data_IF_201850692202
#
_entry.id   IF_201850692202
#
_cell.length_a   1.000
_cell.length_b   1.000
_cell.length_c   1.000
_cell.angle_alpha   90.00
_cell.angle_beta   90.00
_cell.angle_gamma   90.00
#
_symmetry.space_group_name_H-M   'P 1'
#
loop_
_entity.id
_entity.type
_entity.pdbx_description
1 polymer ?
#
# COMPACT_ATOMS: atom_id res chain seq x y z
N UNK A 1 67.39 -6.72 -11.96
CA UNK A 1 66.13 -7.01 -11.06
C UNK A 1 64.98 -6.11 -11.13
N UNK A 2 64.58 -5.58 -11.27
CA UNK A 2 62.98 -4.47 -11.61
C UNK A 2 62.06 -4.99 -11.48
N UNK A 3 61.78 -5.11 -10.24
CA UNK A 3 59.82 -5.49 -9.84
C UNK A 3 59.19 -4.60 -9.74
N UNK A 4 58.37 -5.01 -11.25
CA UNK A 4 57.02 -4.02 -11.35
C UNK A 4 56.11 -3.82 -10.09
N UNK A 5 55.43 -3.17 -9.80
CA UNK A 5 54.60 -3.01 -8.57
C UNK A 5 53.39 -2.32 -9.75
N UNK A 6 52.73 -3.50 -10.03
CA UNK A 6 51.00 -2.96 -10.02
C UNK A 6 50.15 -2.90 -8.94
N UNK A 7 49.91 -1.42 -9.37
CA UNK A 7 48.80 -0.99 -8.43
C UNK A 7 47.37 -1.49 -8.67
N UNK A 8 47.30 -2.15 -8.13
CA UNK A 8 45.46 -2.44 -8.23
C UNK A 8 44.29 -1.57 -8.04
N UNK A 9 43.51 -0.63 -8.86
CA UNK A 9 42.79 0.54 -8.88
C UNK A 9 41.17 -0.24 -8.32
N UNK A 10 41.08 -0.71 -7.20
CA UNK A 10 39.86 -1.58 -6.76
C UNK A 10 38.82 -0.46 -6.93
N UNK A 11 38.11 -0.59 -7.95
CA UNK A 11 36.67 0.52 -8.15
C UNK A 11 35.94 0.53 -7.20
N UNK A 12 35.83 0.52 -6.22
CA UNK A 12 34.69 0.73 -5.17
C UNK A 12 33.32 1.04 -5.84
N UNK A 13 32.75 -0.09 -6.35
CA UNK A 13 31.25 0.51 -6.66
C UNK A 13 30.73 0.33 -5.27
N UNK A 14 30.79 1.48 -4.90
CA UNK A 14 29.48 1.46 -3.79
C UNK A 14 28.42 1.20 -4.76
N UNK A 15 27.31 0.22 -4.59
CA UNK A 15 26.54 -0.34 -4.76
C UNK A 15 25.35 0.94 -3.64
N UNK A 16 25.19 1.56 -3.56
CA UNK A 16 23.72 2.00 -2.66
C UNK A 16 22.75 0.96 -3.40
N UNK A 17 22.66 0.00 -2.58
CA UNK A 17 21.22 -0.61 -2.83
C UNK A 17 20.13 0.03 -1.99
N UNK A 18 19.62 1.24 -2.53
CA UNK A 18 18.26 2.01 -2.29
C UNK A 18 17.24 0.85 -2.01
N UNK A 19 16.87 0.27 -1.57
CA UNK A 19 15.89 -0.39 -0.77
C UNK A 19 14.68 -0.39 -1.54
N UNK A 20 14.07 -1.36 -2.13
CA UNK A 20 13.04 -1.27 -2.79
C UNK A 20 11.62 -1.48 -1.83
N UNK A 21 10.75 -0.33 -2.03
CA UNK A 21 9.50 -0.20 -1.30
C UNK A 21 9.04 -1.47 -2.35
N UNK A 22 8.17 -2.24 -1.40
CA UNK A 22 7.30 -3.88 -1.74
C UNK A 22 5.73 -3.45 -2.06
N UNK A 23 5.25 -3.89 -3.12
CA UNK A 23 3.88 -3.83 -3.38
C UNK A 23 2.98 -4.92 -3.40
N UNK A 24 2.43 -5.29 -2.08
CA UNK A 24 1.48 -6.86 -2.18
C UNK A 24 0.13 -6.64 -2.67
N UNK A 25 -0.26 -7.51 -3.53
CA UNK A 25 -1.25 -7.39 -4.11
C UNK A 25 -2.52 -8.35 -3.31
N UNK A 26 -3.64 -8.33 -2.95
CA UNK A 26 -4.74 -9.19 -2.15
C UNK A 26 -5.85 -9.63 -3.09
N UNK A 27 -6.71 -10.24 -3.18
CA UNK A 27 -5.55 -11.64 -3.20
C UNK A 27 -5.10 -11.78 -3.67
N UNK A 28 -3.83 -12.84 -3.62
CA UNK A 28 -2.60 -13.01 -4.35
C UNK A 28 -3.14 -13.37 -5.57
N UNK A 29 -1.85 -13.59 -6.51
CA UNK A 29 -2.51 -14.05 -8.07
C UNK A 29 -2.67 -15.68 -7.90
N UNK A 30 -4.04 -16.32 -8.73
CA UNK A 30 -4.53 -17.51 -8.58
C UNK A 30 -5.44 -17.70 -7.12
N UNK A 31 -5.54 -16.61 -6.58
CA UNK A 31 -6.46 -16.86 -5.01
C UNK A 31 -7.54 -16.56 -6.09
N UNK A 32 -8.86 -16.26 -5.04
CA UNK A 32 -10.17 -16.30 -5.43
C UNK A 32 -10.72 -14.78 -5.10
N UNK A 33 -10.65 -14.09 -5.82
CA UNK A 33 -11.60 -12.46 -5.73
C UNK A 33 -12.97 -12.45 -5.44
N UNK A 34 -12.97 -12.11 -3.83
CA UNK A 34 -14.18 -12.33 -3.68
C UNK A 34 -15.19 -10.59 -3.73
N UNK A 35 -13.99 -9.88 -4.30
CA UNK A 35 -14.41 -8.38 -4.31
C UNK A 35 -15.22 -8.77 -5.46
N UNK A 36 -16.77 -8.04 -5.59
CA UNK A 36 -17.64 -7.21 -7.05
C UNK A 36 -16.68 -6.88 -8.17
N UNK A 37 -16.89 -6.95 -9.17
CA UNK A 37 -16.19 -6.17 -10.44
C UNK A 37 -16.79 -4.87 -10.27
N UNK A 38 -17.92 -4.44 -10.15
CA UNK A 38 -18.38 -2.94 -9.78
C UNK A 38 -16.80 -2.50 -8.75
N UNK A 39 -16.66 -2.99 -8.14
CA UNK A 39 -15.74 -2.69 -6.85
C UNK A 39 -14.61 -2.15 -7.17
N UNK A 40 -13.70 -3.67 -7.82
CA UNK A 40 -12.39 -3.36 -8.51
C UNK A 40 -12.24 -2.22 -9.70
N UNK A 41 -13.46 -2.16 -10.61
CA UNK A 41 -13.62 -1.41 -11.23
C UNK A 41 -13.92 -0.09 -10.98
N UNK A 42 -13.87 0.60 -9.41
CA UNK A 42 -14.59 1.57 -9.42
C UNK A 42 -12.89 2.69 -9.33
N UNK A 43 -13.47 3.94 -9.80
CA UNK A 43 -11.99 5.07 -10.44
C UNK A 43 -10.95 5.05 -9.12
N UNK A 44 -9.66 5.07 -9.58
CA UNK A 44 -8.62 5.04 -8.65
C UNK A 44 -8.87 5.81 -7.69
N UNK A 45 -9.37 7.41 -7.69
CA UNK A 45 -9.80 8.42 -7.03
C UNK A 45 -10.63 8.34 -6.02
N UNK A 46 -11.74 7.10 -6.32
CA UNK A 46 -13.07 6.76 -5.21
C UNK A 46 -11.99 5.69 -4.03
N UNK A 47 -11.05 5.60 -4.13
CA UNK A 47 -10.19 4.24 -3.38
C UNK A 47 -8.96 5.08 -2.79
N UNK A 48 -8.78 6.09 -3.20
CA UNK A 48 -7.82 6.98 -2.81
C UNK A 48 -8.28 8.01 -2.05
N UNK A 49 -9.83 8.27 -2.37
CA UNK A 49 -10.51 9.49 -1.69
C UNK A 49 -11.26 8.85 -0.15
N UNK A 50 -11.25 7.38 -0.56
CA UNK A 50 -11.57 6.52 1.01
C UNK A 50 -10.28 6.03 1.63
N UNK A 51 -8.93 6.10 1.12
CA UNK A 51 -7.60 6.05 1.86
C UNK A 51 -7.71 7.40 2.52
N UNK A 52 -7.83 8.55 1.97
CA UNK A 52 -7.29 9.98 2.16
C UNK A 52 -8.61 10.18 3.61
N UNK A 53 -9.43 9.90 3.67
CA UNK A 53 -10.78 10.10 4.77
C UNK A 53 -10.00 9.06 5.64
N UNK A 54 -9.74 7.83 5.83
CA UNK A 54 -9.22 7.39 6.60
C UNK A 54 -7.51 7.74 7.33
N UNK A 55 -6.66 8.13 6.17
CA UNK A 55 -5.54 8.55 7.03
C UNK A 55 -5.42 9.73 7.66
N UNK A 56 -6.75 10.27 7.28
CA UNK A 56 -7.40 11.93 9.04
C UNK A 56 -7.26 11.09 9.77
N UNK A 57 -7.62 10.17 10.13
CA UNK A 57 -8.16 9.44 11.57
C UNK A 57 -6.95 8.59 12.28
N UNK A 58 -5.62 8.49 12.03
CA UNK A 58 -4.73 8.17 12.50
C UNK A 58 -4.01 8.99 13.35
N UNK A 59 -3.77 8.33 14.42
CA UNK A 59 -2.79 9.50 15.17
C UNK A 59 -1.08 8.81 14.67
N UNK A 60 -0.15 9.58 13.75
CA UNK A 60 0.63 9.49 13.09
C UNK A 60 1.84 9.48 14.63
N UNK A 61 1.57 10.52 15.83
CA UNK A 61 2.33 9.83 16.68
C UNK A 61 2.93 8.88 17.51
N UNK A 62 2.68 7.57 17.05
CA UNK A 62 2.48 6.23 17.73
C UNK A 62 3.11 5.28 16.35
N UNK A 63 3.83 4.50 16.71
CA UNK A 63 3.89 3.48 15.77
C UNK A 63 4.02 2.02 15.64
N UNK A 64 2.44 2.18 16.56
CA UNK A 64 1.44 0.77 16.79
C UNK A 64 0.48 0.66 15.23
N UNK A 65 0.47 -0.20 15.39
CA UNK A 65 -1.01 -0.85 14.34
C UNK A 65 -1.73 -0.53 14.72
N UNK A 66 -2.20 0.40 13.73
CA UNK A 66 -3.75 0.73 13.63
C UNK A 66 -4.85 0.45 12.69
N UNK A 67 -5.95 0.63 13.17
CA UNK A 67 -7.09 0.15 12.20
C UNK A 67 -8.06 0.56 11.87
N UNK A 68 -8.59 1.42 10.74
CA UNK A 68 -9.74 2.91 11.05
C UNK A 68 -10.41 1.97 9.59
N UNK A 69 -11.74 1.92 9.35
CA UNK A 69 -12.14 1.24 8.03
C UNK A 69 -13.46 2.38 7.97
N UNK A 70 -13.29 2.34 6.55
CA UNK A 70 -14.79 3.51 6.06
C UNK A 70 -16.08 3.15 6.64
N UNK A 71 -16.80 4.59 6.90
CA UNK A 71 -17.81 4.28 7.51
C UNK A 71 -19.22 3.58 6.43
N UNK A 72 -19.91 2.75 6.59
CA UNK A 72 -21.05 2.57 5.74
C UNK A 72 -21.49 3.47 4.95
N UNK A 73 -21.95 4.55 5.48
CA UNK A 73 -22.46 6.09 4.77
C UNK A 73 -21.22 6.53 3.18
N UNK A 74 -20.22 6.49 3.65
CA UNK A 74 -19.13 6.50 2.61
C UNK A 74 -18.98 5.41 1.73
N UNK A 75 -19.49 4.45 1.74
CA UNK A 75 -19.15 2.68 0.95
C UNK A 75 -19.71 3.17 -0.58
N UNK A 76 -19.54 1.82 -0.97
CA UNK A 76 -19.85 2.16 -2.43
C UNK A 76 -20.98 0.44 -2.80
N UNK A 77 -22.10 0.87 -3.15
CA UNK A 77 -22.43 -0.52 -3.40
C UNK A 77 -22.36 -1.00 -4.10
N UNK A 78 -22.13 -2.65 -4.45
CA UNK A 78 -22.25 -3.43 -5.30
C UNK A 78 -23.59 -4.15 -5.74
N UNK A 79 -24.08 -3.73 -7.04
CA UNK A 79 -25.00 -4.27 -7.37
C UNK A 79 -25.27 -5.62 -7.83
N UNK A 80 -24.00 -6.38 -7.65
CA UNK A 80 -23.60 -7.82 -8.04
C UNK A 80 -24.19 -8.76 -6.70
N UNK A 81 -24.13 -8.36 -5.42
CA UNK A 81 -24.64 -9.42 -4.37
C UNK A 81 -25.44 -8.33 -3.42
N UNK A 82 -25.49 -6.64 -3.75
CA UNK A 82 -26.31 -5.71 -2.75
C UNK A 82 -25.86 -5.21 -1.25
N UNK A 83 -24.25 -5.50 -1.52
CA UNK A 83 -23.18 -5.27 -0.34
C UNK A 83 -22.96 -3.81 -0.67
N UNK A 84 -22.76 -2.65 0.41
CA UNK A 84 -21.87 -1.98 0.59
C UNK A 84 -20.61 -2.37 0.90
N UNK A 85 -19.27 -1.53 0.02
CA UNK A 85 -18.07 -2.04 -0.16
C UNK A 85 -17.54 -0.42 0.28
N UNK A 86 -15.99 -0.97 1.23
CA UNK A 86 -15.22 0.35 1.36
C UNK A 86 -13.98 -0.02 1.55
N UNK A 87 -12.97 0.50 2.19
CA UNK A 87 -11.67 0.38 2.54
C UNK A 87 -11.54 0.17 4.09
N UNK A 88 -10.85 -1.01 4.25
CA UNK A 88 -9.86 -1.18 5.83
C UNK A 88 -8.21 -0.72 5.50
N UNK A 89 -7.94 0.42 6.21
CA UNK A 89 -6.80 0.64 6.59
C UNK A 89 -5.91 0.07 7.55
N UNK A 90 -4.72 -0.24 7.51
CA UNK A 90 -4.05 -0.50 8.42
C UNK A 90 -2.86 0.23 8.20
N UNK A 91 -2.56 1.01 9.15
CA UNK A 91 -0.73 1.48 9.34
C UNK A 91 0.36 1.07 10.31
N UNK A 92 1.15 0.85 10.19
CA UNK A 92 2.37 1.04 10.95
C UNK A 92 3.87 1.58 10.53
N UNK A 93 3.97 2.48 12.07
CA UNK A 93 5.01 3.36 11.66
C UNK A 93 4.72 4.32 10.61
N UNK A 94 4.15 4.56 10.10
CA UNK A 94 3.67 5.26 8.94
C UNK A 94 3.75 6.89 9.74
N UNK A 95 5.07 7.51 9.04
CA UNK A 95 5.48 9.23 9.41
C UNK A 95 4.59 9.93 9.64
N UNK A 96 3.32 10.43 8.50
CA UNK A 96 2.20 11.29 8.43
C UNK A 96 1.36 10.81 7.49
N UNK A 97 0.11 11.93 7.47
CA UNK A 97 -1.27 11.66 6.36
C UNK A 97 -0.54 11.88 4.89
N UNK A 98 0.36 12.67 4.85
CA UNK A 98 1.07 12.77 3.29
C UNK A 98 1.56 11.16 2.75
N UNK A 99 2.38 11.27 3.69
CA UNK A 99 3.06 9.18 3.27
C UNK A 99 1.64 8.49 2.83
N UNK A 100 0.76 8.75 4.02
CA UNK A 100 -0.14 7.68 4.00
C UNK A 100 -1.18 8.03 3.03
N UNK A 101 -1.69 9.20 2.26
CA UNK A 101 -2.17 9.11 1.14
C UNK A 101 -1.69 8.37 -0.48
N UNK A 102 -0.01 9.31 0.03
CA UNK A 102 1.06 8.75 -0.90
C UNK A 102 0.81 7.35 -1.49
N UNK A 103 1.35 6.70 -0.35
CA UNK A 103 1.14 4.78 -0.23
C UNK A 103 -0.17 4.45 -0.65
N UNK A 104 -1.19 4.82 -0.75
CA UNK A 104 -2.89 4.77 -0.88
C UNK A 104 -2.76 4.66 -2.36
N UNK A 105 -2.14 5.98 -2.78
CA UNK A 105 -1.93 6.28 -4.73
C UNK A 105 -1.05 5.43 -5.06
N UNK A 106 -0.16 4.87 -4.39
CA UNK A 106 0.75 4.05 -5.21
C UNK A 106 -0.10 2.60 -5.47
N UNK A 107 -0.87 2.26 -4.23
CA UNK A 107 -1.44 0.59 -4.02
C UNK A 107 -2.78 0.17 -4.60
N UNK A 108 -3.30 1.79 -4.65
CA UNK A 108 -4.82 0.89 -5.05
C UNK A 108 -5.02 1.56 -5.89
N UNK A 109 -4.49 1.29 -7.21
CA UNK A 109 -5.24 1.72 -8.63
C UNK A 109 -5.41 0.28 -9.28
N UNK A 110 -5.78 1.07 -10.32
CA UNK A 110 -6.03 -0.59 -11.34
C UNK A 110 -5.11 -1.27 -12.09
N UNK A 111 -3.91 -0.52 -12.63
CA UNK A 111 -3.16 -1.36 -12.77
C UNK A 111 -1.72 -1.75 -11.75
N UNK A 112 -2.06 -1.73 -10.24
CA UNK A 112 -1.38 -2.14 -9.36
C UNK A 112 -1.69 -3.08 -8.68
N UNK A 113 -2.91 -2.92 -7.63
CA UNK A 113 -3.79 -3.63 -6.71
C UNK A 113 -5.12 -3.00 -6.68
N UNK A 114 -5.97 -3.59 -7.63
CA UNK A 114 -7.30 -3.51 -7.73
C UNK A 114 -8.33 -3.55 -6.55
N UNK A 115 -7.96 -4.65 -6.08
CA UNK A 115 -8.72 -5.25 -5.04
C UNK A 115 -8.11 -4.62 -3.83
N UNK A 116 -7.43 -4.00 -3.89
CA UNK A 116 -6.43 -3.60 -1.99
C UNK A 116 -5.05 -4.52 -2.20
N UNK A 117 -4.11 -4.35 -1.26
CA UNK A 117 -2.73 -4.77 -1.32
C UNK A 117 -2.21 -3.83 0.08
N UNK A 118 -0.89 -3.93 -0.40
CA UNK A 118 0.24 -3.13 0.41
C UNK A 118 1.23 -2.69 0.10
N UNK A 119 2.05 -1.90 0.99
CA UNK A 119 3.00 -0.73 0.69
C UNK A 119 3.93 -1.33 1.79
N UNK A 120 4.87 -2.05 1.61
CA UNK A 120 5.92 -2.11 2.72
C UNK A 120 7.29 -1.55 2.53
N UNK A 121 7.98 -0.99 3.20
CA UNK A 121 9.34 -0.35 3.51
C UNK A 121 10.11 -1.06 4.27
N UNK A 122 11.02 -1.85 2.82
CA UNK A 122 11.95 -3.31 3.36
C UNK A 122 12.94 -2.54 3.97
N UNK A 123 13.04 -1.16 4.49
CA UNK A 123 14.15 -0.51 5.03
C UNK A 123 13.52 0.23 6.28
N UNK A 124 12.67 -0.25 6.64
CA UNK A 124 11.82 0.25 8.12
C UNK A 124 10.73 -0.70 8.84
N UNK A 125 10.31 -0.21 9.77
CA UNK A 125 9.11 -0.97 9.96
C UNK A 125 7.77 -0.59 9.78
N UNK A 126 7.92 0.23 8.36
CA UNK A 126 6.48 1.54 8.05
C UNK A 126 6.05 0.04 7.04
N UNK A 127 4.46 -0.24 7.17
CA UNK A 127 3.72 -0.86 6.82
C UNK A 127 2.05 -0.30 6.39
N UNK A 128 1.68 -0.22 5.13
CA UNK A 128 0.48 0.09 5.39
C UNK A 128 -0.52 -0.85 4.51
N UNK A 129 -2.01 -1.46 4.78
CA UNK A 129 -2.52 -2.41 4.01
C UNK A 129 -3.91 -1.82 4.08
N UNK A 130 -4.26 -2.29 2.48
CA UNK A 130 -5.62 -1.43 2.10
C UNK A 130 -6.31 -2.64 1.67
N UNK A 131 -7.47 -3.01 2.82
CA UNK A 131 -7.93 -4.17 2.30
C UNK A 131 -9.26 -3.76 2.26
N UNK A 132 -10.11 -3.61 0.90
CA UNK A 132 -11.43 -3.60 0.22
C UNK A 132 -12.19 -4.88 1.24
N UNK A 133 -13.40 -4.12 1.65
CA UNK A 133 -14.14 -4.91 2.38
C UNK A 133 -15.87 -4.57 2.36
N UNK A 134 -16.44 -5.43 2.46
CA UNK A 134 -17.70 -5.29 2.80
C UNK A 134 -18.02 -4.37 3.83
N UNK A 135 -19.08 -3.53 4.34
CA UNK A 135 -19.46 -2.75 5.06
C UNK A 135 -20.77 -3.48 5.69
N UNK A 136 -21.20 -3.23 7.12
CA UNK A 136 -21.86 -3.47 8.15
C UNK A 136 -22.49 -2.84 8.92
#
# INVERSE_FOLDING_TARGET
MQFSTATFALLGLAVTALAANEKLCFPAPGQKNNVPQSITDLDDQVKVDWATKLCSQINFSTVDAQSVTTDIADGVDAPEDGKTYGLNLVTVAVPDEQSCVSYAAQTLTADVCPSGGAFIDLDSAQEEWFTIVALD
#
